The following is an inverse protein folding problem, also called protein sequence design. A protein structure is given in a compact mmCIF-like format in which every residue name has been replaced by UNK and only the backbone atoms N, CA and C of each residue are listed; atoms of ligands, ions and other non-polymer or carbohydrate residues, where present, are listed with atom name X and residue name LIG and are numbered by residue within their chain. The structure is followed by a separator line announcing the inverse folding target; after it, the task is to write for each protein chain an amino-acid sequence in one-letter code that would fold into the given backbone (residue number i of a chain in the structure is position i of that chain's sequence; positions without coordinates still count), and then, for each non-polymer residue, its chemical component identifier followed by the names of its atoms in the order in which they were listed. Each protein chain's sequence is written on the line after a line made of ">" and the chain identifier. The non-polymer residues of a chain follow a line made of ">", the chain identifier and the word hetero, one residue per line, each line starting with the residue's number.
data_IF_846636728621
#
_entry.id   IF_846636728621
#
_cell.length_a   1.000
_cell.length_b   1.000
_cell.length_c   1.000
_cell.angle_alpha   90.00
_cell.angle_beta   90.00
_cell.angle_gamma   90.00
#
_symmetry.space_group_name_H-M   'P 1'
#
loop_
_entity.id
_entity.type
_entity.pdbx_description
1 polymer ?
#
# COMPACT_ATOMS: atom_id res chain seq x y z
N UNK A 1 -12.79 -20.88 -0.84
CA UNK A 1 -12.93 -21.94 0.25
C UNK A 1 -13.91 -21.05 1.50
N UNK A 2 -14.71 -20.95 1.51
CA UNK A 2 -15.25 -19.43 2.10
C UNK A 2 -16.91 -20.34 2.52
N UNK A 3 -17.42 -19.59 1.11
CA UNK A 3 -18.45 -20.39 0.87
C UNK A 3 -19.14 -21.47 0.95
N UNK A 4 -18.56 -22.61 0.81
CA UNK A 4 -18.60 -23.54 1.13
C UNK A 4 -19.03 -24.49 2.79
N UNK A 5 -18.85 -23.72 3.33
CA UNK A 5 -19.38 -23.50 5.17
C UNK A 5 -18.64 -23.89 6.02
N UNK A 6 -17.83 -23.23 6.27
CA UNK A 6 -16.46 -23.42 7.41
C UNK A 6 -17.27 -23.55 8.68
N UNK A 7 -16.03 -24.60 9.45
CA UNK A 7 -16.08 -24.96 10.72
C UNK A 7 -17.07 -23.97 11.26
N UNK A 8 -18.31 -24.81 12.33
CA UNK A 8 -19.09 -24.03 13.72
C UNK A 8 -18.42 -23.37 14.72
N UNK A 9 -17.67 -23.41 14.92
CA UNK A 9 -16.13 -22.47 16.19
C UNK A 9 -16.62 -20.71 15.63
N UNK A 10 -16.81 -20.56 14.28
CA UNK A 10 -16.40 -18.80 13.66
C UNK A 10 -14.81 -18.92 13.19
N UNK A 11 -14.90 -17.98 12.46
CA UNK A 11 -13.58 -17.52 11.68
C UNK A 11 -12.81 -17.19 12.69
N UNK A 12 -11.57 -17.74 13.19
CA UNK A 12 -10.82 -16.76 14.10
C UNK A 12 -9.39 -16.54 13.60
N UNK A 13 -8.96 -17.37 12.77
CA UNK A 13 -7.72 -17.00 12.49
C UNK A 13 -7.28 -17.15 10.71
N UNK A 14 -6.38 -16.84 9.67
CA UNK A 14 -5.89 -16.78 8.78
C UNK A 14 -4.51 -16.67 8.65
N UNK A 15 -4.19 -17.37 7.36
CA UNK A 15 -2.43 -16.94 7.20
C UNK A 15 -2.28 -17.44 5.77
N UNK A 16 -1.35 -16.71 4.79
CA UNK A 16 -0.92 -16.86 3.72
C UNK A 16 1.06 -16.71 4.24
N UNK A 17 0.92 -18.46 3.98
CA UNK A 17 2.61 -18.97 3.78
C UNK A 17 2.80 -19.33 1.81
N UNK A 18 3.55 -18.85 1.58
CA UNK A 18 4.28 -19.12 0.11
C UNK A 18 5.98 -19.15 0.36
N UNK A 19 6.34 -20.25 -0.52
CA UNK A 19 7.90 -20.78 -0.41
C UNK A 19 8.78 -20.17 -1.64
N UNK A 20 9.90 -19.72 -1.96
CA UNK A 20 10.68 -19.29 -2.95
C UNK A 20 11.58 -20.01 -2.39
N UNK A 21 12.77 -20.85 -3.03
CA UNK A 21 14.20 -21.14 -3.16
C UNK A 21 14.89 -19.93 -2.45
N UNK A 22 15.20 -19.95 -1.56
CA UNK A 22 16.29 -18.91 -0.95
C UNK A 22 15.47 -17.35 -0.61
N UNK A 23 14.13 -17.45 -0.65
CA UNK A 23 13.94 -16.28 -0.70
C UNK A 23 13.05 -15.78 0.24
N UNK A 24 13.52 -16.23 1.95
CA UNK A 24 13.10 -15.55 3.14
C UNK A 24 14.21 -14.68 2.95
N UNK A 25 14.25 -13.74 4.20
CA UNK A 25 15.09 -12.77 4.58
C UNK A 25 16.42 -12.64 4.34
N UNK A 26 17.18 -12.50 3.77
CA UNK A 26 18.80 -12.14 2.85
C UNK A 26 18.96 -13.58 2.90
N UNK A 27 18.21 -14.40 2.14
CA UNK A 27 18.38 -15.79 1.52
C UNK A 27 18.26 -16.98 2.46
N UNK A 28 17.72 -16.30 3.69
CA UNK A 28 18.29 -17.42 5.13
C UNK A 28 17.67 -18.55 5.31
N UNK A 29 16.04 -18.60 4.31
CA UNK A 29 15.57 -19.95 4.27
C UNK A 29 14.72 -19.87 2.97
N UNK A 30 13.59 -20.67 3.21
CA UNK A 30 12.73 -20.60 1.78
C UNK A 30 11.55 -19.80 2.14
N UNK A 31 11.14 -19.26 3.01
CA UNK A 31 9.95 -18.74 3.25
C UNK A 31 9.56 -17.15 3.05
N UNK A 32 9.48 -17.03 1.55
CA UNK A 32 9.29 -15.90 1.18
C UNK A 32 8.02 -15.15 2.13
N UNK A 33 7.40 -15.07 1.89
CA UNK A 33 5.65 -14.77 2.81
C UNK A 33 5.42 -15.39 3.73
N UNK A 34 5.08 -15.13 4.72
CA UNK A 34 4.48 -15.93 5.95
C UNK A 34 3.63 -14.60 6.69
N UNK A 35 2.87 -14.56 6.20
CA UNK A 35 1.63 -13.08 7.06
C UNK A 35 0.53 -13.95 7.64
N UNK A 36 -0.04 -13.35 9.18
CA UNK A 36 -0.62 -14.64 9.87
C UNK A 36 -1.82 -13.44 10.63
N UNK A 37 -2.85 -13.42 10.82
CA UNK A 37 -4.41 -13.14 11.56
C UNK A 37 -4.26 -14.61 12.29
N UNK A 38 -4.05 -14.24 13.73
CA UNK A 38 -4.33 -15.48 14.87
C UNK A 38 -5.67 -14.93 15.41
N UNK A 39 -6.07 -14.31 15.77
CA UNK A 39 -7.50 -13.55 16.43
C UNK A 39 -8.08 -12.75 15.73
N UNK A 40 -9.05 -12.88 15.15
CA UNK A 40 -9.81 -11.84 14.35
C UNK A 40 -11.42 -12.03 14.63
N UNK A 41 -12.40 -11.34 14.34
CA UNK A 41 -13.50 -11.66 13.81
C UNK A 41 -13.63 -12.02 11.99
N UNK A 42 -12.90 -11.15 11.70
CA UNK A 42 -12.97 -10.96 10.18
C UNK A 42 -11.25 -11.68 9.88
N UNK A 43 -11.22 -12.49 10.23
CA UNK A 43 -9.15 -13.12 9.73
C UNK A 43 -9.29 -12.74 8.12
N UNK A 44 -9.79 -13.40 7.34
CA UNK A 44 -9.50 -13.29 5.98
C UNK A 44 -9.18 -11.68 5.29
N UNK A 45 -10.31 -10.66 6.10
CA UNK A 45 -10.56 -9.21 5.65
C UNK A 45 -9.32 -9.04 6.13
N UNK A 46 -8.68 -9.08 7.63
CA UNK A 46 -7.69 -8.31 8.13
C UNK A 46 -6.38 -9.14 7.67
N UNK A 47 -6.12 -10.57 7.11
CA UNK A 47 -4.87 -11.29 6.25
C UNK A 47 -4.84 -10.40 5.17
N UNK A 48 -6.09 -9.75 4.30
CA UNK A 48 -5.63 -9.20 3.27
C UNK A 48 -4.86 -7.84 3.26
N UNK A 49 -5.66 -7.04 4.62
CA UNK A 49 -5.41 -5.54 5.30
C UNK A 49 -3.80 -5.53 5.69
N UNK A 50 -3.39 -6.86 6.36
CA UNK A 50 -1.90 -7.32 6.42
C UNK A 50 -0.85 -7.20 5.68
N UNK A 51 -1.76 -7.81 4.77
CA UNK A 51 -0.56 -8.54 3.62
C UNK A 51 -0.49 -7.37 3.04
N UNK A 52 -1.56 -6.48 2.19
CA UNK A 52 -1.13 -5.16 1.31
C UNK A 52 -0.11 -4.31 2.58
N UNK A 53 -0.57 -4.25 3.88
CA UNK A 53 1.18 -3.15 4.40
C UNK A 53 2.29 -3.96 3.84
N UNK A 54 2.31 -5.64 4.36
CA UNK A 54 3.77 -6.30 4.06
C UNK A 54 4.21 -6.05 2.59
N UNK A 55 3.24 -6.70 1.67
CA UNK A 55 3.41 -6.13 0.59
C UNK A 55 4.45 -5.03 0.02
N UNK A 56 3.89 -3.76 0.52
CA UNK A 56 4.25 -2.40 0.52
C UNK A 56 5.68 -2.07 0.63
N UNK A 57 5.68 -2.57 2.76
CA UNK A 57 6.45 -2.00 3.06
C UNK A 57 7.95 -2.99 2.67
N UNK A 58 7.71 -4.61 2.48
CA UNK A 58 8.94 -5.89 2.53
C UNK A 58 9.23 -6.43 1.34
N UNK A 59 8.04 -6.19 0.57
CA UNK A 59 8.38 -7.04 -0.72
C UNK A 59 8.94 -5.41 -1.93
N UNK A 60 10.24 -5.78 -2.38
CA UNK A 60 10.53 -4.74 -3.07
C UNK A 60 9.75 -5.49 -4.96
N UNK A 61 9.84 -4.22 -5.05
CA UNK A 61 9.39 -4.37 -7.18
C UNK A 61 10.15 -3.69 -8.28
N UNK A 62 10.32 -4.49 -8.93
CA UNK A 62 11.20 -3.49 -9.78
C UNK A 62 10.92 -2.30 -9.92
N UNK A 63 11.79 -1.49 -10.50
CA UNK A 63 11.25 -0.01 -10.39
C UNK A 63 10.65 0.20 -12.32
N UNK A 64 9.79 0.99 -12.84
CA UNK A 64 9.01 1.09 -13.97
C UNK A 64 9.66 1.77 -14.72
N UNK A 65 10.13 1.45 -16.08
CA UNK A 65 11.04 2.56 -16.88
C UNK A 65 10.33 3.75 -17.13
N UNK A 66 9.09 4.10 -16.86
CA UNK A 66 8.38 5.23 -16.61
C UNK A 66 7.09 4.91 -15.83
N UNK A 67 7.28 6.63 -14.83
CA UNK A 67 6.32 7.11 -13.87
C UNK A 67 5.43 7.78 -14.89
N UNK A 68 3.96 7.87 -14.12
CA UNK A 68 2.71 8.97 -14.62
C UNK A 68 2.95 10.00 -13.15
N UNK A 69 2.79 11.17 -14.01
CA UNK A 69 2.87 11.94 -12.28
C UNK A 69 1.51 12.24 -11.84
N UNK A 70 1.02 12.59 -10.69
CA UNK A 70 -0.01 12.86 -10.41
C UNK A 70 -0.83 14.07 -10.65
N UNK A 71 -1.72 13.92 -10.96
CA UNK A 71 -2.43 14.95 -11.51
C UNK A 71 -4.61 15.24 -11.37
N UNK A 72 -5.01 16.62 -11.57
CA UNK A 72 -6.28 16.15 -12.02
C UNK A 72 -7.27 16.22 -10.38
N UNK A 73 -8.29 15.73 -10.15
CA UNK A 73 -9.00 15.16 -9.34
C UNK A 73 -8.80 14.64 -8.35
N UNK A 74 -7.70 13.15 -8.95
CA UNK A 74 -6.62 12.40 -8.32
C UNK A 74 -5.66 13.22 -7.24
N UNK A 75 -4.91 14.20 -7.73
CA UNK A 75 -4.02 14.59 -7.00
C UNK A 75 -4.80 15.59 -6.26
N UNK A 76 -5.64 16.33 -6.14
CA UNK A 76 -6.86 17.23 -5.25
C UNK A 76 -6.95 16.07 -4.27
N UNK A 77 -7.28 14.99 -4.47
CA UNK A 77 -7.61 13.98 -3.50
C UNK A 77 -6.57 13.29 -2.42
N UNK A 78 -5.67 13.52 -2.96
CA UNK A 78 -4.57 13.12 -2.42
C UNK A 78 -3.90 14.03 -1.59
N UNK A 79 -3.65 15.12 -1.83
CA UNK A 79 -3.40 16.16 -1.04
C UNK A 79 -4.06 16.81 0.00
N UNK A 80 -5.90 16.41 -0.28
CA UNK A 80 -6.32 16.83 0.83
C UNK A 80 -6.28 15.80 1.75
N UNK A 81 -6.15 14.57 1.15
CA UNK A 81 -6.11 13.50 2.30
C UNK A 81 -4.54 13.73 2.99
N UNK A 82 -3.54 14.17 2.65
CA UNK A 82 -2.26 14.63 2.91
C UNK A 82 -2.47 15.66 4.22
N UNK A 83 -3.56 16.63 3.96
CA UNK A 83 -3.70 17.70 5.15
C UNK A 83 -4.85 16.86 6.17
N UNK A 84 -5.33 16.09 5.77
CA UNK A 84 -6.32 15.23 7.12
C UNK A 84 -5.29 14.35 7.94
N UNK A 85 -4.21 13.60 7.34
CA UNK A 85 -3.08 13.33 8.19
C UNK A 85 -2.30 14.25 9.01
N UNK A 86 -2.41 14.96 8.32
CA UNK A 86 -1.43 16.24 8.97
C UNK A 86 -0.05 16.05 8.33
N UNK A 87 0.03 15.80 7.16
CA UNK A 87 1.67 15.87 6.37
C UNK A 87 1.74 17.13 5.96
N UNK A 88 0.41 17.38 5.22
CA UNK A 88 0.15 19.40 4.18
C UNK A 88 -0.39 19.99 4.90
N UNK A 89 -0.12 21.22 5.05
CA UNK A 89 -1.03 22.71 5.16
C UNK A 89 -2.26 22.65 4.26
N UNK A 90 -2.93 23.05 4.69
CA UNK A 90 -4.40 23.39 4.01
C UNK A 90 -4.23 24.48 3.01
N UNK A 91 -3.23 25.14 2.51
CA UNK A 91 -2.89 26.30 1.84
C UNK A 91 -2.47 25.59 0.68
N UNK A 92 -1.42 24.83 1.24
CA UNK A 92 -0.49 23.67 0.03
C UNK A 92 -1.56 23.05 -0.88
N UNK A 93 -2.98 22.54 -0.30
CA UNK A 93 -3.84 21.94 -1.07
C UNK A 93 -5.23 23.16 -1.83
N UNK A 94 -5.12 24.09 -1.65
CA UNK A 94 -6.30 24.68 -1.68
C UNK A 94 -6.70 25.17 -3.49
N UNK A 95 -5.81 24.58 -4.00
CA UNK A 95 -5.83 24.17 -5.83
C UNK A 95 -4.69 23.40 -6.37
N UNK A 96 -4.77 21.82 -6.01
CA UNK A 96 -3.99 21.03 -6.75
C UNK A 96 -4.30 20.38 -7.84
N UNK A 97 -3.48 21.25 -9.01
CA UNK A 97 -3.97 20.23 -10.29
C UNK A 97 -2.80 18.99 -11.01
N UNK A 98 -1.82 19.50 -10.05
CA UNK A 98 -0.69 18.27 -10.08
C UNK A 98 0.48 18.62 -9.07
N UNK A 99 0.91 17.73 -8.26
CA UNK A 99 1.83 17.71 -7.85
C UNK A 99 3.13 18.09 -7.52
N UNK A 100 3.27 19.36 -6.75
CA UNK A 100 4.67 20.59 -6.95
C UNK A 100 5.00 20.11 -5.61
N UNK A 101 6.38 20.64 -4.93
CA UNK A 101 7.43 21.06 -4.17
C UNK A 101 6.46 20.32 -2.63
N UNK A 102 5.83 21.03 -2.23
CA UNK A 102 4.80 20.89 -1.16
C UNK A 102 4.22 19.87 -0.94
N UNK A 103 3.67 19.11 -1.61
CA UNK A 103 3.04 18.03 -2.09
C UNK A 103 3.85 16.59 -2.16
N UNK A 104 4.92 17.17 -2.75
CA UNK A 104 5.65 16.07 -2.58
C UNK A 104 6.26 15.65 -1.33
N UNK A 105 7.34 16.93 -1.40
CA UNK A 105 7.66 16.82 0.52
C UNK A 105 6.25 16.05 1.57
N UNK A 106 5.72 16.70 1.24
CA UNK A 106 4.42 15.84 2.27
C UNK A 106 4.11 14.34 1.91
N UNK A 107 4.49 14.03 0.49
CA UNK A 107 4.08 12.71 0.30
C UNK A 107 5.51 12.12 0.79
N UNK A 108 7.01 12.45 0.35
CA UNK A 108 7.86 12.14 1.22
C UNK A 108 8.37 11.54 2.46
N UNK A 109 7.37 12.72 3.48
CA UNK A 109 7.06 12.83 4.86
C UNK A 109 6.08 11.33 5.07
N UNK A 110 5.37 10.79 4.43
CA UNK A 110 4.51 10.02 4.54
C UNK A 110 5.03 8.70 4.11
N UNK A 111 5.52 8.33 3.04
CA UNK A 111 6.16 7.58 2.64
C UNK A 111 6.94 6.74 3.99
N UNK A 112 8.09 7.88 4.53
CA UNK A 112 8.82 7.49 5.67
C UNK A 112 8.74 7.24 6.87
N UNK A 113 7.00 7.76 7.36
CA UNK A 113 6.35 7.40 8.31
C UNK A 113 6.19 6.32 8.03
N UNK A 114 5.42 5.69 6.74
CA UNK A 114 4.79 4.44 6.77
C UNK A 114 5.96 3.21 6.27
N UNK A 115 7.02 3.58 6.35
CA UNK A 115 8.31 2.76 6.17
C UNK A 115 8.26 2.15 4.55
N UNK A 116 7.58 2.49 3.32
CA UNK A 116 7.60 2.74 2.04
C UNK A 116 8.57 3.19 1.54
N UNK A 117 9.96 2.72 1.88
CA UNK A 117 11.24 3.38 1.58
C UNK A 117 12.09 2.45 0.55
N UNK A 118 11.64 1.33 0.37
CA UNK A 118 11.66 0.41 -0.70
C UNK A 118 10.94 0.46 -1.75
N UNK A 119 10.29 1.75 -2.14
CA UNK A 119 9.79 2.20 -3.13
C UNK A 119 10.52 3.64 -3.43
N UNK A 120 10.75 3.91 -4.26
CA UNK A 120 11.38 5.66 -4.77
C UNK A 120 9.77 6.44 -4.67
N UNK A 121 10.21 7.74 -4.21
CA UNK A 121 8.94 8.70 -4.12
C UNK A 121 8.46 8.77 -5.54
N UNK A 122 8.68 9.14 -6.94
CA UNK A 122 8.30 8.73 -7.84
C UNK A 122 7.65 7.61 -8.44
N UNK A 123 7.89 6.78 -7.96
CA UNK A 123 7.16 4.99 -7.91
C UNK A 123 5.58 4.89 -6.97
N UNK A 124 6.02 5.63 -5.49
CA UNK A 124 4.89 6.03 -5.23
C UNK A 124 3.85 7.12 -5.08
N UNK A 125 4.34 8.06 -6.39
CA UNK A 125 3.56 9.15 -6.43
C UNK A 125 2.65 8.54 -7.90
N UNK A 126 3.60 7.71 -8.90
CA UNK A 126 2.66 7.13 -9.77
C UNK A 126 2.00 5.83 -9.30
N UNK A 127 2.05 5.36 -8.49
CA UNK A 127 1.37 4.42 -7.64
C UNK A 127 -0.27 4.68 -7.40
N UNK A 128 -0.22 5.93 -6.99
CA UNK A 128 -1.18 6.64 -6.71
C UNK A 128 -1.89 7.43 -7.44
N UNK A 129 -1.46 7.42 -8.43
CA UNK A 129 -1.72 7.83 -9.37
C UNK A 129 -2.78 6.71 -10.51
N UNK A 130 -2.09 5.66 -10.22
CA UNK A 130 -3.16 4.30 -10.93
C UNK A 130 -3.58 3.99 -10.14
N UNK A 131 -3.76 3.76 -8.92
CA UNK A 131 -4.20 3.06 -8.14
C UNK A 131 -5.04 3.51 -7.23
N UNK A 132 -5.57 5.05 -7.32
CA UNK A 132 -6.79 5.49 -6.28
C UNK A 132 -7.99 5.30 -6.77
N UNK A 133 -8.31 5.20 -7.94
CA UNK A 133 -9.80 4.79 -8.43
C UNK A 133 -10.06 3.39 -7.75
N UNK A 134 -9.08 2.64 -7.67
CA UNK A 134 -9.63 1.16 -7.38
C UNK A 134 -9.29 0.73 -5.92
N UNK A 135 -9.01 1.99 -5.07
CA UNK A 135 -8.68 1.93 -3.62
C UNK A 135 -10.09 2.45 -3.03
N UNK A 136 -9.98 1.14 -1.62
CA UNK A 136 -11.52 1.39 -0.72
C UNK A 136 -10.43 2.01 1.04
N UNK A 137 -11.51 2.29 1.49
CA UNK A 137 -11.29 2.73 2.73
C UNK A 137 -11.01 4.33 2.66
N UNK A 138 -10.41 5.06 3.59
CA UNK A 138 -11.03 6.44 4.03
C UNK A 138 -9.29 6.73 4.77
N UNK A 139 -8.82 8.12 4.60
CA UNK A 139 -7.30 8.44 5.19
C UNK A 139 -6.04 7.74 4.96
N UNK A 140 -5.21 7.27 5.83
CA UNK A 140 -4.13 6.17 5.65
C UNK A 140 -4.58 5.10 4.64
N UNK A 141 -5.56 4.66 5.66
CA UNK A 141 -5.86 2.90 4.89
C UNK A 141 -6.11 3.24 3.30
N UNK A 142 -6.92 4.13 2.63
CA UNK A 142 -7.13 4.64 1.43
C UNK A 142 -5.63 4.98 0.58
N UNK A 143 -4.62 5.64 1.05
CA UNK A 143 -3.84 5.23 0.94
C UNK A 143 -2.46 4.76 0.40
N UNK A 144 -2.98 3.79 1.64
CA UNK A 144 -2.08 2.72 1.44
C UNK A 144 -2.59 1.52 0.44
N UNK A 145 -3.73 1.39 0.39
CA UNK A 145 -4.80 0.33 -0.86
C UNK A 145 -3.66 1.32 -2.02
N UNK A 146 -4.28 2.29 -2.40
CA UNK A 146 -3.77 3.34 -3.76
C UNK A 146 -2.39 2.58 -4.20
N UNK A 147 -1.56 2.91 -3.07
CA UNK A 147 -0.20 2.39 -3.35
C UNK A 147 -0.16 1.13 -3.75
N UNK A 148 -0.83 0.44 -3.08
CA UNK A 148 -1.14 -1.13 -3.17
C UNK A 148 -1.49 -1.26 -5.15
N UNK A 149 -2.57 -1.02 -5.24
CA UNK A 149 -3.07 -1.37 -6.22
C UNK A 149 -2.44 -0.73 -7.43
N UNK A 150 -1.80 0.89 -7.13
CA UNK A 150 -0.98 0.84 -8.66
C UNK A 150 0.93 0.07 -8.81
N UNK A 151 1.49 0.04 -7.09
CA UNK A 151 2.24 -1.23 -7.55
C UNK A 151 2.32 -2.51 -8.44
N UNK A 152 0.75 -3.28 -7.96
CA UNK A 152 0.26 -4.79 -8.47
C UNK A 152 1.10 -4.98 -9.81
N UNK A 153 1.27 -4.12 -11.06
CA UNK A 153 1.36 -3.79 -12.16
C UNK A 153 2.93 -3.88 -12.32
N UNK A 154 3.64 -4.00 -11.29
CA UNK A 154 4.98 -4.19 -11.18
C UNK A 154 5.38 -5.72 -10.68
N UNK A 155 6.83 -6.08 -11.38
CA UNK A 155 7.52 -7.86 -10.67
C UNK A 155 7.86 -7.73 -9.55
N UNK A 156 7.49 -8.49 -8.47
CA UNK A 156 8.50 -8.56 -6.97
C UNK A 156 9.74 -9.31 -7.57
N UNK A 157 10.68 -8.55 -6.67
CA UNK A 157 12.05 -9.25 -6.72
C UNK A 157 12.40 -10.52 -6.13
#
# INVERSE_FOLDING_TARGET
>A
GDEAGGDSRGKQAAALYVVKPEGGYDGGNDRWIDVRVDDHETPIQELERVFKLYDVTLLAREEPEEVTELTGETAQAVADTLVDLGHLDAEDAETVAAFAEPQREALEAFRGMNNFENHSLPVVEDALARGWDDADGEGEQRMVDAIWHGLQRLERE
#
